data_IF_409308941322
#
_entry.id   IF_409308941322
#
_cell.length_a   1.000
_cell.length_b   1.000
_cell.length_c   1.000
_cell.angle_alpha   90.00
_cell.angle_beta   90.00
_cell.angle_gamma   90.00
#
_symmetry.space_group_name_H-M   'P 1'
#
loop_
_entity.id
_entity.type
_entity.pdbx_description
1 polymer ?
#
# COMPACT_ATOMS: atom_id res chain seq x y z
N UNK A 1 0.04 16.13 10.90
CA UNK A 1 -0.89 16.23 11.18
C UNK A 1 -1.65 16.92 9.92
N UNK A 2 -1.36 18.74 9.69
CA UNK A 2 -1.67 19.02 8.82
C UNK A 2 -1.35 19.06 7.46
N UNK A 3 -0.52 17.81 7.16
CA UNK A 3 -0.89 16.63 5.61
C UNK A 3 -1.46 16.00 5.67
N UNK A 4 -2.08 15.51 6.22
CA UNK A 4 -3.46 15.32 6.23
C UNK A 4 -4.70 15.13 6.24
N UNK A 5 -5.01 16.64 7.16
CA UNK A 5 -5.92 17.53 6.90
C UNK A 5 -6.13 18.00 5.99
N UNK A 6 -4.87 18.45 4.64
CA UNK A 6 -5.23 19.04 3.81
C UNK A 6 -5.28 17.76 2.72
N UNK A 7 -4.92 16.46 2.56
CA UNK A 7 -5.31 15.45 1.96
C UNK A 7 -6.89 15.03 2.03
N UNK A 8 -7.46 15.46 3.25
CA UNK A 8 -9.09 14.59 3.36
C UNK A 8 -9.40 16.19 2.37
N UNK A 9 -9.12 16.97 2.65
CA UNK A 9 -9.74 18.25 1.79
C UNK A 9 -9.66 17.72 0.37
N UNK A 10 -9.07 17.56 -0.04
CA UNK A 10 -8.81 17.38 -1.64
C UNK A 10 -9.67 16.30 -1.67
N UNK A 11 -9.95 15.15 -0.97
CA UNK A 11 -10.44 14.09 -0.86
C UNK A 11 -12.42 14.06 -1.05
N UNK A 12 -12.27 15.02 -0.20
CA UNK A 12 -14.02 15.65 -0.16
C UNK A 12 -14.39 16.35 -1.71
N UNK A 13 -13.50 17.01 -2.22
CA UNK A 13 -13.65 17.19 -3.55
C UNK A 13 -13.36 16.24 -4.59
N UNK A 14 -13.19 15.43 -4.32
CA UNK A 14 -13.01 14.17 -5.40
C UNK A 14 -14.14 13.13 -6.00
N UNK A 15 -14.81 13.83 -5.31
CA UNK A 15 -16.33 12.66 -4.98
C UNK A 15 -15.88 10.74 -4.48
N UNK A 16 -17.04 10.38 -4.45
CA UNK A 16 -16.58 9.07 -3.20
C UNK A 16 -16.43 7.65 -4.34
N UNK A 17 -16.36 7.66 -5.49
CA UNK A 17 -16.85 6.57 -6.48
C UNK A 17 -15.30 6.26 -6.99
N UNK A 18 -14.25 6.91 -6.96
CA UNK A 18 -13.12 7.31 -7.63
C UNK A 18 -12.18 6.15 -7.07
N UNK A 19 -11.03 5.92 -7.80
CA UNK A 19 -9.88 5.28 -7.22
C UNK A 19 -8.97 6.17 -6.56
N UNK A 20 -8.92 5.92 -5.56
CA UNK A 20 -8.21 6.81 -4.48
C UNK A 20 -6.55 6.15 -4.01
N UNK A 21 -5.68 6.76 -4.29
CA UNK A 21 -3.95 6.60 -4.21
C UNK A 21 -3.60 7.37 -2.61
N UNK A 22 -2.79 6.86 -2.04
CA UNK A 22 -2.12 8.07 -1.36
C UNK A 22 -0.62 7.69 -1.46
N UNK A 23 0.30 8.46 -2.24
CA UNK A 23 1.45 8.57 -2.33
C UNK A 23 2.71 9.11 -1.24
N UNK A 24 3.29 8.68 -0.85
CA UNK A 24 4.91 8.66 0.07
C UNK A 24 5.73 8.00 -0.14
N UNK A 25 6.67 8.94 0.31
CA UNK A 25 8.46 8.73 -0.11
C UNK A 25 9.21 7.56 0.88
N UNK A 26 8.01 7.29 2.21
CA UNK A 26 8.58 6.40 3.31
C UNK A 26 7.96 5.02 3.16
N UNK A 27 8.21 3.80 3.71
CA UNK A 27 7.92 2.43 4.19
C UNK A 27 6.20 2.94 5.17
N UNK A 28 5.31 2.51 4.71
CA UNK A 28 4.10 2.61 5.73
C UNK A 28 4.61 1.72 6.78
N UNK A 29 4.64 1.03 6.60
CA UNK A 29 4.89 -0.60 7.66
C UNK A 29 6.18 -1.25 7.26
N UNK A 30 7.01 -1.48 8.61
CA UNK A 30 7.59 -2.15 8.78
C UNK A 30 7.71 -3.37 7.77
N UNK A 31 9.08 -3.92 7.40
CA UNK A 31 9.05 -4.94 6.27
C UNK A 31 9.50 -6.09 7.44
N UNK A 32 8.31 -7.13 7.59
CA UNK A 32 8.24 -8.40 8.37
C UNK A 32 9.52 -8.79 9.03
N UNK A 33 9.77 -8.91 10.14
CA UNK A 33 11.31 -9.38 10.48
C UNK A 33 12.40 -8.11 10.51
N UNK A 34 11.89 -7.15 10.38
CA UNK A 34 12.55 -6.03 10.25
C UNK A 34 12.36 -4.96 11.35
N UNK A 35 13.24 -4.86 12.16
CA UNK A 35 12.47 -3.49 13.31
C UNK A 35 13.27 -2.14 12.42
N UNK A 36 12.88 -1.45 11.82
CA UNK A 36 13.65 -0.35 11.20
C UNK A 36 13.19 0.63 11.70
N UNK A 37 13.91 1.74 12.15
CA UNK A 37 13.63 3.18 12.12
C UNK A 37 12.94 4.53 11.42
N UNK A 38 13.08 3.83 10.16
CA UNK A 38 12.95 4.62 9.07
C UNK A 38 11.38 4.59 8.41
N UNK A 39 10.49 3.60 9.25
CA UNK A 39 9.08 3.65 8.40
C UNK A 39 8.45 4.92 9.22
N UNK A 40 7.47 5.34 8.82
CA UNK A 40 6.07 6.51 9.18
C UNK A 40 6.17 6.28 10.66
N UNK A 41 6.66 7.53 11.61
CA UNK A 41 6.26 6.70 13.16
C UNK A 41 4.92 6.75 13.82
N UNK A 42 3.87 7.50 12.82
CA UNK A 42 2.45 7.46 13.09
C UNK A 42 1.84 6.58 12.18
N UNK A 43 2.11 4.87 11.67
CA UNK A 43 1.82 4.87 10.28
C UNK A 43 0.19 4.19 10.71
N UNK A 44 0.13 3.66 11.89
CA UNK A 44 -1.56 3.67 12.39
C UNK A 44 -2.61 5.08 11.84
N UNK A 45 -1.98 5.92 12.79
CA UNK A 45 -2.68 6.95 11.96
C UNK A 45 -2.74 7.18 10.35
N UNK A 46 -2.03 6.90 9.87
CA UNK A 46 -2.13 7.15 8.59
C UNK A 46 -2.76 5.90 7.97
N UNK A 47 -3.24 5.03 8.31
CA UNK A 47 -3.72 3.20 8.06
C UNK A 47 -5.46 4.02 8.25
N UNK A 48 -5.42 4.19 9.78
CA UNK A 48 -7.31 4.84 9.80
C UNK A 48 -7.51 5.89 8.63
N UNK A 49 -6.45 7.29 8.98
CA UNK A 49 -6.70 7.99 7.74
C UNK A 49 -7.48 7.22 6.18
N UNK A 50 -6.31 6.57 5.78
CA UNK A 50 -6.76 6.07 4.34
C UNK A 50 -7.79 4.95 4.27
N UNK A 51 -8.74 4.03 5.65
CA UNK A 51 -9.69 3.77 5.83
C UNK A 51 -10.87 4.51 5.96
N UNK A 52 -10.66 5.83 6.95
CA UNK A 52 -11.66 6.48 7.01
C UNK A 52 -11.67 6.74 5.72
N UNK A 53 -11.25 7.52 5.07
CA UNK A 53 -11.04 8.49 3.36
C UNK A 53 -11.64 7.25 2.17
N UNK A 54 -11.63 6.04 2.69
CA UNK A 54 -11.63 4.81 1.24
C UNK A 54 -10.62 4.96 0.10
N UNK A 55 -9.53 5.18 0.98
CA UNK A 55 -7.87 5.24 0.35
C UNK A 55 -8.05 3.30 -0.43
N UNK A 56 -7.75 3.65 -1.62
CA UNK A 56 -7.55 2.27 -2.56
C UNK A 56 -6.35 1.45 -2.16
N UNK A 57 -5.23 2.10 -2.20
CA UNK A 57 -4.14 1.89 -1.81
C UNK A 57 -2.64 3.03 -1.69
N UNK A 58 -2.01 2.72 -1.01
CA UNK A 58 -0.78 3.56 -0.71
C UNK A 58 0.34 2.96 -1.67
N UNK A 59 0.77 4.12 -1.99
CA UNK A 59 2.60 4.04 -2.83
C UNK A 59 3.66 4.41 -1.83
N UNK A 60 4.52 3.99 -2.14
CA UNK A 60 5.87 4.25 -1.39
C UNK A 60 7.01 3.78 -1.97
N UNK A 61 8.31 3.98 -0.97
CA UNK A 61 9.74 3.84 -2.11
C UNK A 61 10.53 3.66 -0.65
N UNK A 62 11.91 3.89 -0.77
CA UNK A 62 12.92 4.67 -0.01
C UNK A 62 13.69 3.41 0.44
N UNK A 63 13.03 2.30 0.64
CA UNK A 63 14.28 1.56 1.40
C UNK A 63 14.34 0.24 0.14
N UNK A 64 14.22 1.00 -1.33
CA UNK A 64 14.06 -0.19 -2.86
C UNK A 64 14.68 -1.15 -2.79
N UNK A 65 13.61 -1.99 -1.58
CA UNK A 65 13.10 -3.47 -1.49
C UNK A 65 11.48 -3.06 -2.30
N UNK A 66 10.95 -3.91 -2.85
CA UNK A 66 10.12 -4.06 -3.59
C UNK A 66 9.05 -5.25 -2.38
N UNK A 67 7.66 -4.24 -2.25
CA UNK A 67 6.95 -5.44 -1.46
C UNK A 67 5.23 -4.57 -1.92
N UNK A 68 4.25 -5.40 -2.17
CA UNK A 68 3.08 -5.01 -1.91
C UNK A 68 2.51 -6.31 -1.01
N UNK A 69 1.51 -5.80 -0.30
CA UNK A 69 0.56 -6.44 0.71
C UNK A 69 -0.65 -5.86 0.51
N UNK A 70 -1.46 -6.48 1.05
CA UNK A 70 -2.50 -5.55 1.87
C UNK A 70 -3.40 -5.67 3.62
N UNK A 71 -3.66 -4.92 3.76
CA UNK A 71 -4.28 -4.90 5.31
C UNK A 71 -6.07 -4.53 4.89
N UNK A 72 -6.09 -5.84 5.92
CA UNK A 72 -7.61 -6.25 6.29
C UNK A 72 -8.56 -4.48 7.15
N UNK A 73 -9.32 -4.41 7.40
CA UNK A 73 -10.37 -3.75 8.41
C UNK A 73 -11.50 -3.96 8.19
N UNK A 74 -11.99 -4.18 9.54
CA UNK A 74 -13.32 -4.29 9.49
C UNK A 74 -13.91 -3.71 10.96
N UNK A 75 -14.79 -3.39 10.46
CA UNK A 75 -15.47 -2.67 12.12
C UNK A 75 -17.40 -2.99 11.54
N UNK A 76 -18.15 -2.99 12.32
CA UNK A 76 -19.70 -3.13 12.32
C UNK A 76 -20.01 -4.80 11.47
N UNK A 77 -19.14 -5.45 11.23
CA UNK A 77 -19.61 -6.70 10.19
C UNK A 77 -19.41 -5.91 8.55
N UNK A 78 -18.73 -4.53 8.56
CA UNK A 78 -18.59 -4.27 7.58
C UNK A 78 -16.81 -4.78 7.30
N UNK A 79 -16.15 -4.89 6.00
CA UNK A 79 -14.60 -5.02 5.92
C UNK A 79 -14.90 -4.28 4.38
N UNK A 80 -13.19 -3.74 4.57
CA UNK A 80 -12.69 -2.97 3.64
C UNK A 80 -10.88 -3.72 3.48
N UNK A 81 -10.41 -3.73 2.51
CA UNK A 81 -8.95 -4.02 2.14
C UNK A 81 -8.53 -2.76 1.13
N UNK A 82 -7.24 -2.51 2.31
CA UNK A 82 -6.01 -1.46 1.78
C UNK A 82 -4.70 -1.94 1.12
N UNK A 83 -4.31 -1.53 0.08
CA UNK A 83 -2.82 -2.37 -0.57
C UNK A 83 -1.32 -1.36 -0.34
N UNK A 84 -0.59 -2.32 0.27
CA UNK A 84 0.25 -1.31 0.46
C UNK A 84 1.62 -1.75 -0.87
N UNK A 85 1.69 -0.92 -1.26
CA UNK A 85 2.68 -0.60 -2.46
C UNK A 85 4.13 -0.18 -2.58
N UNK A 86 5.42 -0.84 -2.70
CA UNK A 86 6.82 -0.60 -2.57
C UNK A 86 7.18 -0.75 -3.98
N UNK A 87 7.54 -0.03 -4.79
CA UNK A 87 8.48 -0.59 -6.37
C UNK A 87 9.80 -0.80 -6.45
N UNK A 88 10.04 -0.73 -5.32
CA UNK A 88 11.75 -1.29 -5.17
C UNK A 88 12.34 -0.10 -5.71
N UNK A 89 13.01 -0.25 -6.64
CA UNK A 89 14.08 1.00 -7.22
C UNK A 89 14.85 0.52 -8.77
N UNK A 90 14.86 1.38 -9.74
CA UNK A 90 15.40 1.16 -11.71
C UNK A 90 17.09 1.06 -10.96
N UNK A 91 17.31 0.86 -10.08
CA UNK A 91 19.01 1.81 -10.45
C UNK A 91 19.38 0.09 -9.24
N UNK A 92 20.34 -0.87 -9.41
CA UNK A 92 21.44 -1.02 -8.61
C UNK A 92 22.56 -1.21 -8.07
N UNK A 93 22.46 0.31 -7.80
CA UNK A 93 23.41 1.06 -6.74
C UNK A 93 23.18 0.72 -4.74
N UNK A 94 22.17 0.32 -5.02
CA UNK A 94 21.24 0.22 -3.82
C UNK A 94 21.15 -0.94 -2.87
N UNK A 95 21.97 -1.62 -2.08
CA UNK A 95 21.39 -2.51 -1.27
C UNK A 95 21.34 -4.07 -2.19
N UNK A 96 22.04 -4.32 -3.25
CA UNK A 96 21.83 -5.96 -4.02
C UNK A 96 21.03 -5.94 -4.20
N UNK A 97 19.62 -5.61 -4.66
CA UNK A 97 18.56 -5.75 -5.05
C UNK A 97 18.54 -5.19 -6.55
N UNK A 98 18.01 -6.30 -7.59
CA UNK A 98 17.25 -5.95 -8.54
C UNK A 98 16.66 -5.10 -9.21
N UNK A 99 16.99 -4.18 -10.10
CA UNK A 99 15.86 -3.35 -10.57
C UNK A 99 14.65 -4.04 -10.88
N UNK A 100 14.12 -3.12 -10.65
CA UNK A 100 12.54 -3.50 -10.18
C UNK A 100 11.35 -2.58 -10.63
N UNK A 101 10.19 -2.87 -10.66
CA UNK A 101 8.81 -1.69 -10.94
C UNK A 101 7.85 -2.39 -10.50
N UNK A 102 6.58 -1.85 -10.31
CA UNK A 102 4.97 -2.40 -10.37
C UNK A 102 4.53 -2.42 -11.70
N UNK A 103 3.85 -3.66 -11.95
CA UNK A 103 2.17 -3.17 -12.38
C UNK A 103 1.21 -3.47 -12.00
N UNK A 104 0.44 -2.44 -12.00
CA UNK A 104 -0.71 -2.37 -10.97
C UNK A 104 -2.23 -2.57 -11.67
N UNK A 105 -3.09 -3.65 -12.12
CA UNK A 105 -3.83 -3.53 -12.51
C UNK A 105 -5.26 -3.62 -11.36
N UNK A 106 -6.12 -2.54 -11.94
CA UNK A 106 -7.29 -2.10 -11.18
C UNK A 106 -8.72 -2.16 -12.13
N UNK A 107 -9.74 -3.05 -11.59
CA UNK A 107 -10.88 -2.87 -11.96
C UNK A 107 -11.70 -2.87 -10.69
N UNK A 108 -13.20 -2.84 -11.53
CA UNK A 108 -14.21 -2.24 -10.17
C UNK A 108 -14.02 -3.21 -9.10
N UNK A 109 -13.84 -4.15 -8.99
CA UNK A 109 -13.79 -5.41 -7.70
C UNK A 109 -12.42 -5.64 -7.05
N UNK A 110 -11.54 -5.32 -7.77
CA UNK A 110 -10.28 -6.48 -7.76
C UNK A 110 -9.01 -5.36 -7.99
N UNK A 111 -8.14 -5.37 -7.19
CA UNK A 111 -6.73 -4.93 -7.41
C UNK A 111 -5.49 -5.67 -7.08
N UNK A 112 -4.76 -5.64 -8.91
CA UNK A 112 -3.36 -6.79 -9.03
C UNK A 112 -2.31 -6.22 -9.04
N UNK A 113 -1.29 -6.73 -8.53
CA UNK A 113 0.29 -6.13 -8.11
C UNK A 113 1.13 -6.94 -8.83
N UNK A 114 1.69 -6.73 -9.53
CA UNK A 114 2.61 -7.34 -10.29
C UNK A 114 4.23 -7.17 -10.12
N UNK A 115 4.91 -7.56 -9.51
CA UNK A 115 6.55 -7.01 -9.88
C UNK A 115 7.09 -7.45 -11.23
N UNK A 116 7.91 -6.61 -11.47
CA UNK A 116 8.71 -6.75 -12.86
C UNK A 116 10.05 -6.86 -12.17
N UNK A 117 10.99 -7.28 -12.12
CA UNK A 117 12.58 -7.57 -11.71
C UNK A 117 13.30 -7.68 -12.35
N UNK A 118 14.11 -7.44 -12.45
CA UNK A 118 15.12 -7.67 -13.35
C UNK A 118 16.30 -8.80 -13.52
N UNK A 119 16.53 -10.04 -14.43
CA UNK A 119 16.94 -10.81 -14.49
C UNK A 119 18.02 -10.83 -15.10
N UNK A 120 19.18 -10.46 -14.93
CA UNK A 120 20.85 -10.52 -15.02
C UNK A 120 21.25 -11.24 -15.95
N UNK A 121 20.64 -12.59 -15.27
CA UNK A 121 21.05 -14.10 -16.48
C UNK A 121 20.43 -13.72 -17.46
N UNK A 122 19.16 -13.73 -17.11
CA UNK A 122 18.23 -13.67 -18.90
C UNK A 122 17.82 -12.79 -19.76
N UNK A 123 18.50 -11.43 -19.07
CA UNK A 123 18.63 -9.94 -19.49
C UNK A 123 17.42 -9.23 -19.82
N UNK A 124 16.33 -9.72 -18.86
CA UNK A 124 15.44 -9.72 -18.93
C UNK A 124 14.35 -8.95 -17.89
N UNK A 125 13.41 -8.28 -17.76
CA UNK A 125 12.25 -8.24 -16.54
C UNK A 125 11.46 -9.68 -16.42
N UNK A 126 11.45 -10.17 -15.15
CA UNK A 126 10.79 -11.43 -14.48
C UNK A 126 9.62 -10.61 -13.69
N UNK A 127 8.56 -11.24 -14.07
CA UNK A 127 7.07 -11.06 -13.37
C UNK A 127 6.91 -11.99 -12.35
N UNK A 128 6.71 -11.48 -10.91
CA UNK A 128 6.18 -12.52 -10.12
C UNK A 128 5.04 -11.21 -9.20
N UNK A 129 3.95 -12.16 -9.30
CA UNK A 129 2.30 -11.61 -8.51
C UNK A 129 2.84 -11.40 -7.35
N UNK A 130 2.75 -10.40 -6.32
CA UNK A 130 3.14 -9.77 -5.23
C UNK A 130 1.76 -9.77 -4.19
N UNK A 131 0.45 -9.26 -4.85
CA UNK A 131 -0.75 -9.22 -3.54
C UNK A 131 -1.88 -9.22 -4.89
N UNK A 132 -2.85 -9.56 -4.75
CA UNK A 132 -4.16 -9.46 -5.31
C UNK A 132 -5.07 -9.47 -4.02
N UNK A 133 -6.04 -8.46 -3.94
CA UNK A 133 -7.14 -7.75 -3.20
C UNK A 133 -8.23 -7.79 -3.50
N UNK A 134 -9.61 -7.24 -2.91
CA UNK A 134 -10.63 -6.80 -2.90
C UNK A 134 -11.01 -5.57 -3.40
N UNK A 135 -11.00 -4.48 -4.13
CA UNK A 135 -11.58 -3.21 -4.66
C UNK A 135 -13.30 -2.91 -4.17
N UNK A 136 -13.12 -2.41 -2.80
CA UNK A 136 -14.39 -1.89 -2.49
C UNK A 136 -15.00 -0.02 -2.68
N UNK A 137 -15.71 0.23 -3.24
CA UNK A 137 -15.81 1.39 -3.70
C UNK A 137 -16.56 1.97 -2.04
N UNK A 138 -16.88 3.14 -2.13
CA UNK A 138 -17.33 3.59 -0.76
C UNK A 138 -17.09 3.34 0.49
N UNK A 139 -15.73 2.65 0.57
CA UNK A 139 -15.52 1.86 1.91
C UNK A 139 -14.98 2.34 2.85
N UNK A 140 -15.53 4.13 2.97
CA UNK A 140 -15.04 4.52 4.41
C UNK A 140 -15.65 3.59 5.76
N UNK A 141 -14.34 3.74 6.34
CA UNK A 141 -14.16 2.74 7.47
C UNK A 141 -13.85 3.37 8.40
N UNK A 142 -14.14 3.83 9.41
CA UNK A 142 -13.83 4.46 10.92
C UNK A 142 -13.35 3.06 11.51
N UNK A 143 -12.36 3.11 12.12
CA UNK A 143 -11.06 2.13 12.76
C UNK A 143 -11.02 2.34 14.16
N UNK A 144 -11.28 1.41 14.95
CA UNK A 144 -10.81 2.05 16.65
C UNK A 144 -9.42 0.45 16.71
N UNK A 145 -8.47 1.57 17.10
CA UNK A 145 -7.21 0.92 17.53
C UNK A 145 -6.85 -0.74 17.87
N UNK A 146 -8.24 -0.87 19.07
CA UNK A 146 -8.06 -2.15 20.00
C UNK A 146 -8.71 -3.35 19.31
N UNK A 147 -9.72 -3.04 18.00
CA UNK A 147 -10.68 -4.14 17.25
C UNK A 147 -10.47 -4.88 16.06
N UNK A 148 -10.49 -3.26 15.47
CA UNK A 148 -11.02 -3.61 14.15
C UNK A 148 -10.09 -3.86 12.66
N UNK A 149 -8.30 -3.89 13.34
CA UNK A 149 -8.22 -4.68 12.52
C UNK A 149 -7.00 -5.96 12.39
N UNK A 150 -7.31 -6.59 11.01
CA UNK A 150 -6.01 -7.52 11.29
C UNK A 150 -5.46 -7.79 9.99
N UNK A 151 -4.23 -7.03 10.69
CA UNK A 151 -2.97 -7.44 10.10
C UNK A 151 -2.74 -9.10 9.36
N UNK A 152 -3.40 -9.12 8.62
CA UNK A 152 -2.90 -10.59 7.63
C UNK A 152 -1.86 -10.71 7.61
N UNK A 153 -0.70 -10.95 8.68
CA UNK A 153 0.89 -10.79 8.64
C UNK A 153 0.93 -12.68 8.56
N UNK A 154 1.80 -13.05 7.46
CA UNK A 154 2.08 -14.07 7.08
C UNK A 154 0.99 -15.63 6.70
N UNK A 155 1.54 -15.46 5.01
CA UNK A 155 1.83 -16.96 4.47
C UNK A 155 2.65 -16.18 3.34
#
# INVERSE_FOLDING_TARGET
MEQLIRAEKLLDDSGADGLRILTMHHHLTPFPGLVTVSTVRDCGNVIRFAFKNGIDMVLGGHKHIPRADHIIGSNEGRKAELGIVHAGTMSNLSRFVNPSFNFIEISDKKIEVTLNEFDYDKNKFKEKSMAKYKRIKNKNLELDYMRDMLLEYFL
#
